data_IF_601742812744
#
_entry.id   IF_601742812744
#
_cell.length_a   1.000
_cell.length_b   1.000
_cell.length_c   1.000
_cell.angle_alpha   90.00
_cell.angle_beta   90.00
_cell.angle_gamma   90.00
#
_symmetry.space_group_name_H-M   'P 1'
#
loop_
_entity.id
_entity.type
_entity.pdbx_description
1 polymer ?
#
# COMPACT_ATOMS: atom_id res chain seq x y z
N UNK A 1 -0.72 16.96 33.61
CA UNK A 1 -1.69 15.99 33.39
C UNK A 1 -3.05 16.57 32.50
N UNK A 2 -2.46 15.42 31.24
CA UNK A 2 -3.43 15.29 30.16
C UNK A 2 -4.47 14.14 30.21
N UNK A 3 -5.37 14.34 30.41
CA UNK A 3 -6.83 13.10 30.82
C UNK A 3 -6.39 12.36 29.14
N UNK A 4 -6.13 11.14 29.55
CA UNK A 4 -6.23 9.86 28.29
C UNK A 4 -8.08 10.19 28.07
N UNK A 5 -8.81 10.69 27.29
CA UNK A 5 -10.30 10.44 26.95
C UNK A 5 -10.16 9.30 25.85
N UNK A 6 -11.19 8.36 26.69
CA UNK A 6 -11.51 7.36 25.82
C UNK A 6 -11.91 7.38 24.30
N UNK A 7 -10.95 6.57 23.11
CA UNK A 7 -12.07 6.84 21.75
C UNK A 7 -12.95 6.77 21.73
N UNK A 8 -14.34 8.19 21.37
CA UNK A 8 -15.55 8.12 20.68
C UNK A 8 -15.89 6.72 20.27
N UNK A 9 -17.38 6.14 20.83
CA UNK A 9 -18.29 4.76 20.58
C UNK A 9 -18.19 5.12 18.99
N UNK A 10 -18.31 3.24 18.61
CA UNK A 10 -18.12 2.68 17.17
C UNK A 10 -19.26 3.55 16.44
N UNK A 11 -19.48 3.56 15.49
CA UNK A 11 -20.62 4.05 14.22
C UNK A 11 -21.51 2.96 13.61
N UNK A 12 -22.64 3.27 13.77
CA UNK A 12 -23.72 2.31 13.52
C UNK A 12 -23.48 1.12 12.98
N UNK A 13 -23.10 0.25 13.69
CA UNK A 13 -22.23 -1.42 12.98
C UNK A 13 -21.70 -1.67 13.77
N UNK A 14 -20.93 -1.34 14.56
CA UNK A 14 -20.15 -1.67 15.35
C UNK A 14 -18.59 -1.91 14.65
N UNK A 15 -17.77 -1.54 13.82
CA UNK A 15 -16.78 -1.40 13.01
C UNK A 15 -15.99 -0.22 13.49
N UNK A 16 -14.91 -0.38 14.16
CA UNK A 16 -13.25 0.71 14.05
C UNK A 16 -13.63 1.06 12.88
N UNK A 17 -13.50 2.42 13.31
CA UNK A 17 -12.60 3.08 11.74
C UNK A 17 -11.75 3.74 12.35
N UNK A 18 -10.97 4.71 11.80
CA UNK A 18 -9.63 5.39 11.80
C UNK A 18 -8.03 4.75 11.93
N UNK A 19 -7.31 5.50 12.83
CA UNK A 19 -6.16 4.99 12.56
C UNK A 19 -5.91 4.24 14.40
N UNK A 20 -5.08 2.88 13.83
CA UNK A 20 -5.49 1.74 15.43
C UNK A 20 -3.57 1.41 15.24
N UNK A 21 -3.11 1.97 16.43
CA UNK A 21 -1.77 1.24 17.14
C UNK A 21 -2.45 -0.12 17.91
N UNK A 22 -1.47 -1.22 16.77
CA UNK A 22 -1.95 -2.77 17.60
C UNK A 22 -1.23 -3.42 16.66
N UNK A 23 -1.68 -4.78 17.21
CA UNK A 23 -1.41 -6.06 16.13
C UNK A 23 -2.34 -6.20 14.96
N UNK A 24 -2.30 -6.23 14.39
CA UNK A 24 -3.12 -6.30 12.79
C UNK A 24 -4.08 -7.96 13.13
N UNK A 25 -3.74 -9.15 13.00
CA UNK A 25 -4.40 -10.38 13.68
C UNK A 25 -5.42 -9.61 14.81
N UNK A 26 -4.42 -8.89 15.80
CA UNK A 26 -5.84 -8.86 16.83
C UNK A 26 -7.13 -8.06 16.63
N UNK A 27 -6.92 -6.76 15.90
CA UNK A 27 -8.04 -6.01 15.29
C UNK A 27 -8.87 -6.69 14.80
N UNK A 28 -8.07 -7.76 13.18
CA UNK A 28 -8.90 -8.43 12.93
C UNK A 28 -9.58 -9.08 13.06
N UNK A 29 -9.48 -10.21 14.42
CA UNK A 29 -10.76 -11.19 14.75
C UNK A 29 -11.82 -9.98 15.69
N UNK A 30 -11.34 -8.90 16.19
CA UNK A 30 -12.19 -8.19 16.72
C UNK A 30 -13.07 -7.21 15.75
N UNK A 31 -13.05 -7.61 14.46
CA UNK A 31 -14.09 -6.91 13.67
C UNK A 31 -14.92 -8.08 13.15
N UNK A 32 -16.13 -7.55 12.73
CA UNK A 32 -17.52 -8.85 12.38
C UNK A 32 -16.99 -8.73 10.92
N UNK A 33 -17.72 -10.14 10.34
CA UNK A 33 -17.79 -10.56 9.14
C UNK A 33 -18.34 -9.95 7.90
N UNK A 34 -17.53 -9.44 6.49
CA UNK A 34 -18.06 -8.96 6.10
C UNK A 34 -18.71 -7.43 6.12
N UNK A 35 -17.33 -6.90 6.47
CA UNK A 35 -17.62 -5.70 7.19
C UNK A 35 -16.77 -4.48 6.30
N UNK A 36 -15.48 -4.93 5.62
CA UNK A 36 -14.65 -4.26 4.99
C UNK A 36 -14.87 -4.81 3.56
N UNK A 37 -14.76 -3.46 2.71
CA UNK A 37 -15.09 -2.98 1.26
C UNK A 37 -13.92 -3.61 0.40
N UNK A 38 -12.91 -3.14 0.81
CA UNK A 38 -11.41 -3.05 0.37
C UNK A 38 -10.15 -2.80 0.87
N UNK A 39 -9.65 -4.32 0.37
CA UNK A 39 -8.57 -4.14 1.66
C UNK A 39 -7.13 -4.14 0.48
N UNK A 40 -6.19 -2.94 1.24
CA UNK A 40 -4.84 -3.33 0.35
C UNK A 40 -3.50 -3.41 1.49
N UNK A 41 -2.93 -4.38 1.44
CA UNK A 41 -1.65 -4.23 2.15
C UNK A 41 -0.30 -4.21 1.47
N UNK A 42 0.37 -3.55 2.33
CA UNK A 42 1.81 -4.21 1.86
C UNK A 42 2.75 -4.56 2.67
N UNK A 43 2.07 -5.62 3.21
CA UNK A 43 3.47 -6.51 4.37
C UNK A 43 4.77 -6.74 4.47
N UNK A 44 5.54 -7.03 5.35
CA UNK A 44 6.86 -7.25 5.16
C UNK A 44 7.35 -7.94 4.43
N UNK A 45 8.41 -7.91 3.38
CA UNK A 45 9.09 -8.88 2.56
C UNK A 45 9.52 -10.05 3.14
N UNK A 46 9.65 -10.16 4.23
CA UNK A 46 10.17 -11.66 4.50
C UNK A 46 11.46 -11.99 3.89
N UNK A 47 12.92 -11.21 3.98
CA UNK A 47 13.82 -10.91 2.91
C UNK A 47 14.88 -11.23 3.59
N UNK A 48 15.04 -11.61 4.91
CA UNK A 48 15.63 -12.39 5.71
C UNK A 48 16.79 -11.46 6.38
N UNK A 49 16.74 -9.93 5.57
CA UNK A 49 17.47 -8.79 5.69
C UNK A 49 16.97 -8.01 6.99
N UNK A 50 17.76 -7.56 8.15
CA UNK A 50 17.66 -6.49 8.66
C UNK A 50 17.63 -5.20 8.15
N UNK A 51 16.62 -4.45 7.89
CA UNK A 51 16.75 -2.81 7.64
C UNK A 51 17.01 -2.11 8.34
N UNK A 52 18.01 -1.38 8.01
CA UNK A 52 17.99 -0.09 9.02
C UNK A 52 17.46 0.85 8.42
N UNK A 53 16.71 1.30 9.48
CA UNK A 53 16.00 2.58 8.87
C UNK A 53 16.95 4.30 9.52
N UNK A 54 17.56 4.80 8.54
CA UNK A 54 17.81 6.13 9.07
C UNK A 54 17.22 7.04 8.63
N UNK A 55 16.69 7.74 9.33
CA UNK A 55 16.39 9.48 9.35
C UNK A 55 17.65 10.38 8.83
N UNK A 56 17.54 10.67 7.97
CA UNK A 56 18.49 11.22 7.38
C UNK A 56 18.26 13.02 7.12
N UNK A 57 18.85 13.81 7.64
CA UNK A 57 18.71 15.37 7.68
C UNK A 57 19.71 15.95 6.38
N UNK A 58 18.95 16.51 5.74
CA UNK A 58 20.03 17.22 4.82
C UNK A 58 20.44 18.21 5.15
N UNK A 59 21.61 19.20 4.95
CA UNK A 59 22.00 20.48 5.18
C UNK A 59 23.22 20.66 6.18
N UNK A 60 22.83 19.63 7.12
CA UNK A 60 23.47 18.98 8.33
C UNK A 60 24.53 17.95 7.98
N UNK A 61 25.78 17.94 8.78
CA UNK A 61 26.65 16.87 9.24
C UNK A 61 27.68 16.64 8.28
N UNK A 62 28.90 16.02 8.65
CA UNK A 62 29.85 15.52 8.17
C UNK A 62 29.64 14.56 6.89
N UNK A 63 28.96 14.01 6.71
CA UNK A 63 29.03 12.94 5.93
C UNK A 63 28.79 13.87 4.46
N UNK A 64 29.39 13.51 3.33
CA UNK A 64 28.82 13.99 1.88
C UNK A 64 28.64 12.62 0.75
N UNK A 65 27.99 12.87 -0.18
CA UNK A 65 27.47 12.63 -1.06
C UNK A 65 27.25 13.12 -2.48
N UNK A 66 28.22 12.70 -3.40
CA UNK A 66 27.73 13.42 -4.66
C UNK A 66 26.52 12.60 -5.31
N UNK A 67 25.47 13.72 -5.66
CA UNK A 67 24.30 13.64 -6.21
C UNK A 67 24.33 13.51 -7.74
N UNK A 68 23.07 13.56 -8.27
CA UNK A 68 22.97 13.95 -9.52
C UNK A 68 22.67 15.30 -9.95
N UNK A 69 23.57 15.21 -11.21
CA UNK A 69 24.55 16.57 -11.27
C UNK A 69 25.65 17.36 -10.87
N UNK A 70 26.17 16.43 -9.79
CA UNK A 70 27.52 16.90 -9.29
C UNK A 70 27.80 17.50 -8.37
N UNK A 71 26.24 17.78 -7.53
CA UNK A 71 26.28 18.44 -6.55
C UNK A 71 25.74 17.92 -5.13
N UNK A 72 27.31 18.38 -4.41
CA UNK A 72 27.38 17.51 -2.79
C UNK A 72 26.85 18.05 -1.96
N UNK A 73 25.86 17.36 -1.86
CA UNK A 73 24.70 17.25 -0.20
C UNK A 73 25.45 16.50 0.94
N UNK A 74 25.69 17.45 1.95
CA UNK A 74 25.93 17.07 3.29
C UNK A 74 24.60 16.27 4.04
N UNK A 75 25.07 15.55 4.48
CA UNK A 75 23.84 14.84 5.81
C UNK A 75 24.47 14.21 7.18
N UNK A 76 23.29 14.05 7.86
CA UNK A 76 23.56 13.55 9.15
C UNK A 76 22.65 12.22 9.40
N UNK A 77 22.72 11.40 10.03
CA UNK A 77 22.06 10.34 10.84
C UNK A 77 21.16 11.04 11.93
N UNK A 78 19.76 11.03 11.53
CA UNK A 78 19.19 12.01 13.13
C UNK A 78 18.35 10.59 13.84
N UNK A 79 18.45 9.79 13.17
CA UNK A 79 18.18 8.52 14.33
C UNK A 79 17.89 7.03 13.26
N UNK A 80 18.20 6.21 14.25
CA UNK A 80 18.57 4.36 12.94
C UNK A 80 17.53 3.47 14.22
N UNK A 81 16.10 3.16 12.99
CA UNK A 81 14.94 1.98 14.04
C UNK A 81 15.58 0.85 13.43
N UNK A 82 16.15 -0.75 13.71
CA UNK A 82 16.51 -1.73 13.55
C UNK A 82 14.88 -2.31 13.15
N UNK A 83 14.62 -2.91 11.67
CA UNK A 83 13.76 -3.12 11.77
C UNK A 83 13.73 -4.89 10.76
N UNK A 84 13.61 -5.76 11.63
CA UNK A 84 13.68 -7.26 11.72
C UNK A 84 12.88 -7.75 10.62
N UNK A 85 13.49 -7.89 9.07
CA UNK A 85 12.75 -8.54 8.10
C UNK A 85 13.38 -9.83 8.02
N UNK A 86 13.55 -10.31 9.04
CA UNK A 86 14.37 -12.02 9.28
C UNK A 86 13.60 -13.03 8.87
N UNK A 87 12.21 -12.98 9.09
CA UNK A 87 11.68 -14.65 9.15
C UNK A 87 12.16 -15.51 7.78
N UNK A 88 12.02 -16.64 8.10
CA UNK A 88 12.48 -17.73 7.07
C UNK A 88 10.92 -17.77 5.99
N UNK A 89 10.81 -18.26 5.11
CA UNK A 89 9.96 -18.30 4.31
C UNK A 89 8.60 -18.62 4.78
N UNK A 90 8.59 -19.86 5.72
CA UNK A 90 7.71 -20.44 5.85
C UNK A 90 7.10 -19.70 6.94
N UNK A 91 7.57 -19.45 8.13
CA UNK A 91 7.26 -18.25 9.17
C UNK A 91 6.79 -17.63 8.38
N UNK A 92 7.17 -16.74 7.82
CA UNK A 92 6.71 -15.17 7.00
C UNK A 92 5.51 -15.53 6.19
N UNK A 93 5.09 -17.00 5.58
CA UNK A 93 3.90 -17.63 4.90
C UNK A 93 2.46 -17.86 6.23
N UNK A 94 3.31 -18.49 7.47
CA UNK A 94 2.64 -18.83 8.49
C UNK A 94 1.93 -17.55 9.13
N UNK A 95 3.05 -16.60 9.19
CA UNK A 95 2.65 -15.03 9.70
C UNK A 95 1.52 -14.59 8.98
N UNK A 96 1.74 -14.88 7.23
CA UNK A 96 0.30 -14.22 6.24
C UNK A 96 -0.97 -14.90 6.24
N UNK A 97 -0.78 -16.41 6.48
CA UNK A 97 -1.73 -17.30 6.33
C UNK A 97 -3.09 -16.59 7.53
N UNK A 98 -2.26 -16.51 8.45
CA UNK A 98 -4.01 -16.48 9.64
C UNK A 98 -4.23 -14.87 9.15
N UNK A 99 -3.56 -13.99 8.66
CA UNK A 99 -4.34 -12.27 8.80
C UNK A 99 -4.97 -12.52 7.51
N UNK A 100 -4.25 -13.51 6.01
CA UNK A 100 -5.05 -13.56 4.90
C UNK A 100 -6.37 -14.31 4.97
N UNK A 101 -6.48 -14.83 6.00
CA UNK A 101 -7.49 -16.08 6.31
C UNK A 101 -8.82 -14.91 7.02
N UNK A 102 -8.51 -14.26 7.96
CA UNK A 102 -9.16 -13.52 8.81
C UNK A 102 -9.26 -12.27 7.77
N UNK A 103 -8.42 -11.89 6.72
CA UNK A 103 -9.12 -10.60 5.20
C UNK A 103 -10.22 -11.23 5.00
N UNK A 104 -9.95 -12.88 4.71
CA UNK A 104 -11.14 -13.05 3.62
C UNK A 104 -12.41 -13.35 4.42
N UNK A 105 -12.47 -13.25 5.78
CA UNK A 105 -13.82 -13.51 6.89
C UNK A 105 -14.07 -11.68 6.55
N UNK A 106 -13.22 -10.76 6.97
CA UNK A 106 -14.29 -9.62 7.09
C UNK A 106 -14.52 -8.98 5.90
N UNK A 107 -13.96 -9.11 4.65
CA UNK A 107 -14.33 -8.42 3.01
C UNK A 107 -15.51 -9.01 2.72
N UNK A 108 -16.32 -7.88 2.37
CA UNK A 108 -17.86 -7.81 2.37
C UNK A 108 -17.81 -8.45 0.87
N UNK A 109 -18.86 -9.33 0.79
CA UNK A 109 -19.44 -10.34 -0.30
C UNK A 109 -19.15 -9.56 -1.74
N UNK A 110 -19.12 -8.48 -2.19
CA UNK A 110 -18.27 -7.46 -3.22
C UNK A 110 -16.90 -7.42 -3.03
N UNK A 111 -16.32 -7.27 -2.17
CA UNK A 111 -14.95 -6.76 -1.48
C UNK A 111 -14.19 -7.01 -2.49
N UNK A 112 -12.66 -6.60 -2.50
CA UNK A 112 -11.60 -7.00 -3.06
C UNK A 112 -10.19 -6.89 -2.12
N UNK A 113 -9.25 -7.36 -2.13
CA UNK A 113 -8.01 -7.41 -1.71
C UNK A 113 -7.02 -7.95 -2.64
N UNK A 114 -6.00 -6.77 -2.57
CA UNK A 114 -4.63 -6.03 -2.86
C UNK A 114 -4.13 -6.47 -1.48
N UNK A 115 -2.75 -7.08 -2.35
CA UNK A 115 -1.60 -7.97 -1.90
C UNK A 115 -0.58 -7.32 -2.64
N UNK A 116 0.28 -5.92 -1.77
CA UNK A 116 1.17 -5.78 -2.57
C UNK A 116 2.84 -6.20 -2.16
N UNK A 117 3.66 -7.10 -2.91
CA UNK A 117 4.27 -8.23 -2.62
C UNK A 117 6.39 -7.36 -3.49
N UNK A 118 7.00 -7.94 -2.86
CA UNK A 118 8.08 -7.86 -3.83
C UNK A 118 8.41 -9.37 -4.83
N UNK A 119 9.37 -9.57 -5.41
CA UNK A 119 9.34 -10.42 -6.77
C UNK A 119 10.06 -12.15 -5.49
N UNK A 120 10.08 -11.87 -4.27
CA UNK A 120 10.70 -12.94 -3.65
C UNK A 120 9.39 -13.92 -3.14
N UNK A 121 8.61 -13.04 -2.60
CA UNK A 121 7.23 -13.51 -1.46
C UNK A 121 5.70 -13.57 -2.70
N UNK A 122 6.12 -13.45 -4.16
CA UNK A 122 4.65 -13.08 -4.91
C UNK A 122 4.00 -14.27 -5.52
N UNK A 123 5.55 -15.31 -5.72
CA UNK A 123 4.85 -16.48 -6.19
C UNK A 123 4.39 -17.32 -4.92
N UNK A 124 4.94 -17.77 -3.67
CA UNK A 124 4.33 -18.25 -2.76
C UNK A 124 3.41 -18.16 -2.04
N UNK A 125 2.95 -16.78 -1.87
CA UNK A 125 2.13 -15.82 -1.19
C UNK A 125 0.36 -16.03 -2.35
N UNK A 126 0.93 -15.99 -3.48
CA UNK A 126 -0.16 -16.01 -4.70
C UNK A 126 -0.32 -17.81 -4.09
N UNK A 127 -0.05 -18.81 -4.42
CA UNK A 127 -0.63 -19.95 -3.57
C UNK A 127 -1.12 -19.94 -2.25
N UNK A 128 -0.53 -19.39 -1.75
CA UNK A 128 -1.69 -19.32 -0.33
C UNK A 128 -2.68 -18.36 -0.54
N UNK A 129 -3.21 -17.30 -1.08
CA UNK A 129 -4.17 -17.15 -1.72
C UNK A 129 -5.15 -17.98 -2.69
N UNK A 130 -4.54 -18.65 -3.45
CA UNK A 130 -5.29 -19.82 -3.93
C UNK A 130 -6.01 -20.36 -3.25
N UNK A 131 -5.68 -20.99 -1.87
CA UNK A 131 -5.70 -21.42 -0.43
C UNK A 131 -6.73 -21.51 -0.36
N UNK A 132 -6.86 -19.86 0.45
CA UNK A 132 -7.76 -19.16 1.12
C UNK A 132 -9.02 -18.70 0.48
N UNK A 133 -9.21 -18.16 -0.70
CA UNK A 133 -9.63 -16.95 -1.84
C UNK A 133 -10.16 -18.73 -2.47
N UNK A 134 -9.89 -19.05 -2.94
CA UNK A 134 -10.09 -20.33 -4.07
C UNK A 134 -9.40 -19.51 -5.37
N UNK A 135 -8.60 -20.40 -6.61
CA UNK A 135 -7.63 -19.63 -7.86
C UNK A 135 -8.93 -18.71 -8.51
N UNK A 136 -10.38 -19.32 -8.43
CA UNK A 136 -11.09 -18.84 -9.22
C UNK A 136 -11.61 -17.24 -9.26
N UNK A 137 -10.77 -16.77 -7.90
CA UNK A 137 -10.95 -15.93 -7.50
C UNK A 137 -10.02 -14.71 -7.63
N UNK A 138 -8.83 -15.32 -8.02
CA UNK A 138 -7.33 -14.23 -8.63
C UNK A 138 -8.02 -13.50 -10.25
N UNK A 139 -8.04 -12.27 -9.67
CA UNK A 139 -8.59 -11.66 -10.97
C UNK A 139 -7.12 -11.06 -11.86
N UNK A 140 -6.02 -9.98 -11.21
CA UNK A 140 -5.32 -9.95 -12.23
C UNK A 140 -3.94 -9.93 -11.17
N UNK A 141 -2.65 -10.22 -11.65
CA UNK A 141 -1.37 -9.52 -10.94
C UNK A 141 -1.04 -8.29 -11.85
N UNK A 142 -0.95 -7.45 -10.57
CA UNK A 142 -0.55 -6.21 -11.50
C UNK A 142 0.85 -6.12 -11.05
N UNK A 143 1.49 -5.41 -12.04
CA UNK A 143 3.01 -5.05 -12.35
C UNK A 143 3.24 -3.80 -11.87
N UNK A 144 3.52 -3.05 -10.96
CA UNK A 144 4.16 -1.62 -10.92
C UNK A 144 5.75 -1.95 -10.70
N UNK A 145 5.82 -1.00 -12.45
CA UNK A 145 6.88 -0.80 -13.01
C UNK A 145 7.46 0.80 -12.90
N UNK A 146 8.38 0.95 -11.91
CA UNK A 146 9.04 2.11 -11.66
C UNK A 146 11.04 1.93 -12.39
N UNK A 147 11.41 2.72 -12.35
CA UNK A 147 12.71 3.21 -12.78
C UNK A 147 13.57 3.63 -11.68
N UNK A 148 13.69 3.16 -10.62
CA UNK A 148 14.34 3.44 -9.32
C UNK A 148 15.00 2.17 -9.14
N UNK A 149 16.20 2.17 -8.10
CA UNK A 149 17.03 0.98 -7.64
C UNK A 149 18.09 0.63 -8.00
N UNK A 150 18.53 -0.80 -7.76
CA UNK A 150 19.89 -0.69 -8.21
C UNK A 150 19.98 -1.14 -9.54
N UNK A 151 21.26 -1.38 -9.64
CA UNK A 151 22.30 -1.38 -10.75
C UNK A 151 22.72 -3.09 -10.69
N UNK A 152 22.37 -4.14 -11.03
CA UNK A 152 22.66 -5.21 -11.17
C UNK A 152 23.93 -5.48 -12.66
N UNK A 153 24.62 -6.01 -12.19
CA UNK A 153 25.99 -6.06 -13.25
C UNK A 153 25.65 -7.51 -14.36
N UNK A 154 25.38 -8.33 -13.27
CA UNK A 154 25.15 -10.22 -14.36
C UNK A 154 23.99 -10.73 -14.27
N UNK A 155 22.76 -9.81 -13.69
CA UNK A 155 21.20 -10.02 -14.39
C UNK A 155 20.60 -8.51 -14.90
N UNK A 156 19.59 -8.87 -15.11
CA UNK A 156 18.27 -7.56 -15.10
C UNK A 156 18.24 -6.95 -14.02
N UNK A 157 18.16 -5.49 -14.05
CA UNK A 157 18.09 -4.92 -12.66
C UNK A 157 16.30 -5.01 -13.04
N UNK A 158 16.09 -5.34 -11.47
CA UNK A 158 14.74 -5.49 -10.56
C UNK A 158 13.83 -3.95 -10.78
N UNK A 159 12.93 -3.74 -11.13
CA UNK A 159 12.33 -2.47 -11.60
C UNK A 159 11.16 -2.27 -11.56
N UNK A 160 10.42 -3.29 -10.67
CA UNK A 160 8.96 -3.28 -9.99
C UNK A 160 8.38 -4.00 -9.20
N UNK A 161 7.32 -4.19 -8.63
CA UNK A 161 6.78 -5.05 -7.66
C UNK A 161 5.77 -5.67 -7.75
N UNK A 162 5.06 -6.51 -7.83
CA UNK A 162 4.13 -7.01 -8.05
C UNK A 162 2.65 -6.97 -7.24
N UNK A 163 1.42 -6.40 -7.37
CA UNK A 163 0.14 -6.58 -6.52
C UNK A 163 -0.86 -7.66 -7.09
N UNK A 164 -1.25 -8.12 -6.05
CA UNK A 164 -2.18 -9.58 -6.84
C UNK A 164 -3.58 -8.89 -6.15
N UNK A 165 -4.59 -9.32 -7.29
CA UNK A 165 -5.35 -9.21 -6.64
C UNK A 165 -6.63 -10.03 -6.92
N UNK A 166 -7.51 -10.34 -5.46
CA UNK A 166 -8.40 -10.96 -5.38
C UNK A 166 -9.85 -10.77 -5.14
N UNK A 167 -11.08 -11.09 -5.33
CA UNK A 167 -12.49 -10.73 -4.94
C UNK A 167 -12.75 -12.11 -3.90
N UNK A 168 -13.84 -11.26 -3.05
CA UNK A 168 -14.44 -12.19 -1.88
C UNK A 168 -15.09 -12.90 -2.21
N UNK A 169 -15.87 -12.61 -3.53
CA UNK A 169 -16.68 -13.84 -4.55
C UNK A 169 -17.24 -13.74 -5.64
N UNK A 170 -17.96 -14.51 -6.16
CA UNK A 170 -17.77 -14.35 -7.70
C UNK A 170 -18.27 -12.58 -8.20
N UNK A 171 -18.68 -11.98 -7.36
CA UNK A 171 -18.73 -10.33 -7.82
C UNK A 171 -18.05 -9.87 -6.90
N UNK A 172 -17.42 -8.38 -8.01
CA UNK A 172 -16.80 -7.44 -7.10
C UNK A 172 -17.06 -6.14 -7.58
N UNK A 173 -16.51 -4.72 -7.29
CA UNK A 173 -16.60 -4.02 -7.38
C UNK A 173 -15.36 -3.26 -9.05
N UNK A 174 -15.72 -2.97 -9.67
CA UNK A 174 -14.57 -2.46 -10.47
C UNK A 174 -15.31 -1.31 -11.32
N UNK A 175 -15.10 -0.18 -10.81
CA UNK A 175 -15.66 0.94 -11.60
C UNK A 175 -14.73 1.58 -12.84
N UNK A 176 -14.62 1.06 -13.64
CA UNK A 176 -13.60 1.00 -14.98
C UNK A 176 -13.99 2.77 -15.38
N UNK A 177 -15.05 3.57 -15.33
CA UNK A 177 -14.96 4.73 -16.04
C UNK A 177 -14.06 5.69 -14.83
N UNK A 178 -14.50 5.56 -13.16
CA UNK A 178 -13.44 6.72 -12.33
C UNK A 178 -12.26 6.15 -12.53
N UNK A 179 -11.31 5.34 -13.06
CA UNK A 179 -10.02 5.09 -13.33
C UNK A 179 -9.46 5.90 -14.27
N UNK A 180 -8.64 6.87 -14.15
CA UNK A 180 -7.33 7.30 -14.76
C UNK A 180 -7.14 6.93 -15.85
N UNK A 181 -7.32 7.50 -17.36
CA UNK A 181 -7.05 6.74 -18.57
C UNK A 181 -5.40 7.25 -18.83
N UNK A 182 -4.84 6.38 -19.34
CA UNK A 182 -3.63 6.55 -20.03
C UNK A 182 -3.31 6.59 -21.76
N UNK A 183 -2.29 6.75 -22.23
CA UNK A 183 -2.61 7.39 -23.55
C UNK A 183 -2.22 6.04 -24.45
N UNK A 184 -3.11 5.97 -25.59
CA UNK A 184 -2.36 4.46 -26.23
C UNK A 184 -0.97 4.60 -26.79
N UNK A 185 0.12 3.70 -26.56
CA UNK A 185 1.26 3.72 -27.22
C UNK A 185 0.92 3.86 -28.92
N UNK A 186 0.24 3.51 -29.46
CA UNK A 186 0.02 3.89 -31.10
C UNK A 186 -0.98 4.87 -31.41
N UNK A 187 -0.91 5.97 -30.84
CA UNK A 187 -2.27 7.08 -30.92
C UNK A 187 -2.63 6.74 -32.52
N UNK A 188 -1.73 6.99 -33.73
CA UNK A 188 -2.31 7.13 -35.06
C UNK A 188 -3.34 5.93 -35.32
N UNK A 189 -2.95 5.03 -34.19
CA UNK A 189 -4.17 3.56 -35.09
C UNK A 189 -5.53 3.23 -34.29
N UNK A 190 -5.66 4.44 -33.79
CA UNK A 190 -6.71 4.11 -32.83
C UNK A 190 -7.90 5.86 -33.22
N UNK A 191 -8.28 6.13 -33.90
CA UNK A 191 -9.36 7.56 -34.32
C UNK A 191 -8.97 8.45 -33.41
N UNK A 192 -9.21 10.18 -34.07
CA UNK A 192 -8.30 10.94 -33.31
C UNK A 192 -9.56 10.99 -31.86
N UNK A 193 -10.65 10.98 -31.68
CA UNK A 193 -11.54 11.05 -30.78
C UNK A 193 -10.67 9.96 -29.50
N UNK A 194 -10.88 8.54 -30.23
CA UNK A 194 -10.23 7.50 -29.12
C UNK A 194 -8.45 7.81 -28.21
N UNK A 195 -7.92 8.16 -29.13
CA UNK A 195 -6.37 9.27 -29.12
C UNK A 195 -6.85 9.94 -28.14
N UNK A 196 -7.34 11.30 -28.18
CA UNK A 196 -7.95 12.23 -26.91
C UNK A 196 -8.00 11.24 -25.67
N UNK A 197 -9.21 10.48 -25.91
CA UNK A 197 -9.58 10.06 -24.94
C UNK A 197 -8.75 9.27 -23.63
N UNK A 198 -7.94 8.72 -24.69
CA UNK A 198 -6.94 7.59 -24.15
C UNK A 198 -7.72 5.71 -23.81
N UNK A 199 -7.46 5.29 -22.28
CA UNK A 199 -7.73 4.03 -22.44
C UNK A 199 -7.43 3.58 -20.93
N UNK A 200 -8.40 2.67 -20.72
CA UNK A 200 -7.87 2.50 -19.48
C UNK A 200 -6.56 1.56 -19.32
N UNK A 201 -5.82 1.82 -18.19
CA UNK A 201 -4.10 1.15 -17.69
C UNK A 201 -4.78 -0.38 -17.83
N UNK A 202 -3.64 -1.09 -18.83
CA UNK A 202 -3.53 -2.34 -18.21
C UNK A 202 -2.86 -2.99 -16.90
N UNK A 203 -3.06 -4.46 -16.47
CA UNK A 203 -2.08 -4.77 -15.26
C UNK A 203 -0.82 -4.42 -15.88
N UNK A 204 -0.08 -3.64 -16.28
CA UNK A 204 1.50 -2.84 -16.50
C UNK A 204 1.41 -1.50 -16.05
N UNK A 205 1.22 -0.90 -15.02
CA UNK A 205 1.50 0.19 -14.32
C UNK A 205 2.75 1.09 -14.11
N UNK A 206 3.05 2.00 -15.32
CA UNK A 206 4.38 2.60 -15.29
C UNK A 206 4.17 3.98 -14.36
N UNK A 207 4.74 3.77 -13.35
CA UNK A 207 4.24 4.64 -12.35
C UNK A 207 6.12 4.93 -11.64
N UNK A 208 6.25 6.01 -11.04
CA UNK A 208 7.12 6.42 -10.25
C UNK A 208 6.78 6.22 -9.08
N UNK A 209 8.10 5.85 -8.18
CA UNK A 209 8.12 5.69 -6.12
C UNK A 209 8.11 7.54 -6.16
N UNK A 210 7.83 7.68 -5.06
CA UNK A 210 8.06 8.78 -4.34
C UNK A 210 9.09 9.42 -4.38
N UNK A 211 9.09 10.80 -4.68
CA UNK A 211 10.23 11.16 -5.18
C UNK A 211 11.56 11.92 -3.62
N UNK A 212 12.42 11.29 -3.74
CA UNK A 212 13.00 12.21 -2.54
C UNK A 212 12.42 13.41 -2.29
N UNK A 213 12.39 14.63 -2.98
CA UNK A 213 12.26 15.69 -2.58
C UNK A 213 10.60 16.24 -3.05
N UNK A 214 9.95 15.16 -3.20
CA UNK A 214 8.93 15.17 -3.64
C UNK A 214 8.05 15.66 -2.05
N UNK A 215 6.99 16.38 -2.39
CA UNK A 215 5.83 16.96 -1.44
C UNK A 215 5.21 16.06 -0.41
N UNK A 216 4.71 14.86 -1.37
CA UNK A 216 3.75 13.87 -0.21
C UNK A 216 4.91 12.93 0.54
N UNK A 217 6.28 13.56 0.23
CA UNK A 217 7.16 12.46 1.13
C UNK A 217 7.33 12.80 2.39
N UNK A 218 6.54 11.57 3.84
CA UNK A 218 6.76 11.98 4.75
C UNK A 218 8.32 11.82 5.70
N UNK A 219 9.10 11.17 4.40
CA UNK A 219 10.69 10.15 5.24
C UNK A 219 10.03 8.94 5.60
N UNK A 220 9.25 8.12 6.10
CA UNK A 220 8.94 6.76 6.28
C UNK A 220 9.64 6.22 5.09
N UNK A 221 10.14 5.43 5.37
CA UNK A 221 10.54 4.50 4.30
C UNK A 221 9.65 3.27 3.88
N UNK A 222 9.82 3.12 2.79
CA UNK A 222 9.23 2.43 1.44
C UNK A 222 7.60 2.63 1.58
N UNK A 223 7.12 4.28 1.41
CA UNK A 223 6.28 4.86 1.24
C UNK A 223 5.82 4.78 -0.09
N UNK A 224 4.67 4.28 -0.57
CA UNK A 224 3.91 3.83 -1.74
C UNK A 224 3.37 5.33 -2.26
N UNK A 225 3.45 5.31 -3.45
CA UNK A 225 2.99 6.95 -4.13
C UNK A 225 1.58 7.01 -4.25
N UNK A 226 0.83 7.96 -3.94
CA UNK A 226 -0.20 8.47 -3.34
C UNK A 226 -1.34 8.15 -5.11
N UNK A 227 -0.97 8.36 -5.80
CA UNK A 227 -1.57 8.08 -6.87
C UNK A 227 -1.69 6.28 -7.41
N UNK A 228 -0.81 5.34 -6.57
CA UNK A 228 -1.06 4.33 -6.60
C UNK A 228 -2.55 3.46 -6.17
N UNK A 229 -2.26 4.56 -4.91
CA UNK A 229 -3.64 3.71 -3.98
C UNK A 229 -4.77 4.45 -4.79
N UNK A 230 -4.94 5.46 -4.98
CA UNK A 230 -5.76 6.50 -5.55
C UNK A 230 -6.61 5.33 -6.82
N UNK A 231 -5.34 5.19 -7.69
CA UNK A 231 -6.11 4.00 -8.95
C UNK A 231 -6.68 3.15 -8.08
N UNK A 232 -6.45 2.41 -6.95
CA UNK A 232 -7.00 0.96 -6.67
C UNK A 232 -8.10 1.55 -5.66
N UNK A 233 -8.07 2.68 -4.69
CA UNK A 233 -9.48 2.91 -4.38
C UNK A 233 -10.18 3.06 -5.54
N UNK A 234 -10.11 4.02 -6.22
CA UNK A 234 -11.04 4.49 -7.35
C UNK A 234 -11.67 3.14 -7.91
N UNK A 235 -11.26 2.71 -8.20
CA UNK A 235 -11.25 1.18 -8.94
C UNK A 235 -12.27 -0.05 -8.16
N UNK A 236 -11.71 0.08 -6.83
CA UNK A 236 -12.53 -1.21 -6.21
C UNK A 236 -12.94 -0.26 -4.82
N UNK A 237 -13.69 0.34 -5.12
CA UNK A 237 -14.64 0.53 -4.09
C UNK A 237 -15.68 2.01 -4.45
N UNK A 238 -16.07 2.62 -3.80
CA UNK A 238 -17.43 3.55 -3.81
C UNK A 238 -17.46 4.59 -2.75
N UNK A 239 -17.65 5.95 -2.98
CA UNK A 239 -17.86 6.64 -1.79
C UNK A 239 -18.90 6.21 -0.56
N UNK A 240 -18.22 6.34 0.39
CA UNK A 240 -18.95 5.95 1.74
C UNK A 240 -18.54 4.56 2.32
N UNK A 241 -17.47 3.42 1.05
CA UNK A 241 -17.20 2.02 1.19
C UNK A 241 -15.95 2.26 2.34
N UNK A 242 -15.77 1.43 2.97
CA UNK A 242 -14.54 1.29 3.93
C UNK A 242 -13.43 0.73 3.28
N UNK A 243 -12.11 1.13 3.03
CA UNK A 243 -10.94 0.59 2.69
C UNK A 243 -9.85 0.57 3.64
N UNK A 244 -9.56 -0.35 3.96
CA UNK A 244 -8.78 -0.80 5.01
C UNK A 244 -6.79 -0.87 4.62
N UNK A 245 -6.13 -0.98 5.80
CA UNK A 245 -4.91 -1.49 5.51
C UNK A 245 -4.27 -1.79 7.12
N UNK A 246 -3.81 -2.94 6.90
CA UNK A 246 -3.68 -3.82 8.07
C UNK A 246 -1.90 -3.59 8.31
N UNK A 247 -0.75 -2.85 7.20
CA UNK A 247 0.17 -2.80 7.63
C UNK A 247 0.46 -1.57 7.33
N UNK A 248 -0.58 -0.66 7.77
CA UNK A 248 -0.41 0.89 7.48
C UNK A 248 0.93 1.97 6.78
N UNK A 249 1.86 1.33 7.72
CA UNK A 249 3.01 1.97 7.42
C UNK A 249 3.03 3.84 7.43
N UNK A 250 3.05 4.71 6.08
CA UNK A 250 2.91 6.05 6.12
C UNK A 250 1.72 6.25 5.87
N UNK A 251 0.29 5.60 5.67
CA UNK A 251 -1.04 5.93 5.85
C UNK A 251 -1.20 6.58 4.07
N UNK A 252 -0.91 5.97 3.07
CA UNK A 252 -1.30 6.70 1.59
C UNK A 252 -2.59 5.94 1.56
N UNK A 253 -2.97 4.55 1.63
CA UNK A 253 -4.13 4.09 1.96
C UNK A 253 -5.31 4.86 2.55
N UNK A 254 -4.63 5.38 3.84
CA UNK A 254 -5.70 6.59 4.58
C UNK A 254 -6.02 7.44 3.94
N UNK A 255 -5.10 8.25 3.44
CA UNK A 255 -5.55 9.67 2.33
C UNK A 255 -5.46 9.12 1.29
N UNK A 256 -5.88 8.07 0.84
CA UNK A 256 -6.13 8.27 -0.43
C UNK A 256 -7.67 7.63 -0.45
N UNK A 257 -8.14 7.02 0.31
CA UNK A 257 -9.73 6.79 0.69
C UNK A 257 -10.03 7.79 1.60
N UNK A 258 -9.94 8.98 1.96
CA UNK A 258 -10.14 10.49 2.69
C UNK A 258 -10.59 11.04 1.71
N UNK A 259 -9.13 11.25 0.46
CA UNK A 259 -9.79 12.01 -0.52
C UNK A 259 -10.51 11.47 -1.67
N UNK A 260 -10.81 10.44 -1.56
CA UNK A 260 -11.95 10.33 -2.31
C UNK A 260 -13.20 10.21 -1.79
N UNK A 261 -13.20 10.14 -0.35
CA UNK A 261 -14.50 9.93 0.52
C UNK A 261 -15.16 8.65 0.41
N UNK A 262 -14.26 8.13 1.01
CA UNK A 262 -14.51 6.94 1.53
C UNK A 262 -13.76 6.65 3.08
N UNK A 263 -14.53 5.71 4.00
CA UNK A 263 -14.19 5.62 5.50
C UNK A 263 -13.04 4.76 4.86
N UNK A 264 -11.76 4.70 6.39
CA UNK A 264 -10.76 4.05 6.35
C UNK A 264 -10.52 3.83 7.59
N UNK A 265 -9.84 1.86 7.36
CA UNK A 265 -9.38 1.66 8.85
C UNK A 265 -8.00 1.38 8.95
N UNK A 266 -6.66 2.12 9.32
CA UNK A 266 -5.48 1.89 8.97
C UNK A 266 -5.06 0.71 10.47
N UNK A 267 -4.10 -0.14 10.39
CA UNK A 267 -3.84 -0.68 11.47
C UNK A 267 -2.03 -0.58 11.38
N UNK A 268 -1.38 -0.61 12.01
CA UNK A 268 -0.37 -0.21 12.68
C UNK A 268 1.02 -0.80 13.90
N UNK A 269 1.21 -1.53 14.19
CA UNK A 269 2.35 -1.53 15.09
C UNK A 269 3.43 -0.91 15.61
N UNK A 270 3.72 0.03 14.64
CA UNK A 270 5.03 1.16 14.71
C UNK A 270 4.12 2.56 15.14
N UNK A 271 4.26 3.00 16.23
CA UNK A 271 3.60 3.93 16.61
C UNK A 271 4.18 4.97 15.91
N UNK A 272 5.18 4.94 15.42
CA UNK A 272 5.48 6.49 14.69
C UNK A 272 5.03 6.08 12.72
N UNK A 273 4.60 4.93 12.46
CA UNK A 273 3.48 4.77 11.29
C UNK A 273 2.36 5.48 11.76
N UNK A 274 1.67 5.56 12.95
CA UNK A 274 0.08 6.13 13.22
C UNK A 274 0.61 7.23 13.17
N UNK A 275 1.83 7.93 14.06
CA UNK A 275 1.97 9.29 14.17
C UNK A 275 2.11 9.83 12.56
N UNK A 276 2.67 9.28 11.61
CA UNK A 276 2.70 10.09 10.48
C UNK A 276 1.61 9.72 9.63
N UNK A 277 0.29 8.82 9.76
CA UNK A 277 -0.56 8.87 9.58
C UNK A 277 -1.38 9.46 9.65
N UNK A 278 -1.77 10.25 11.01
CA UNK A 278 -2.54 11.03 11.57
C UNK A 278 -2.19 12.06 11.49
N UNK A 279 -0.56 12.48 11.12
CA UNK A 279 -0.47 13.73 10.94
C UNK A 279 -0.47 14.17 9.42
N UNK A 280 -0.70 13.57 8.48
CA UNK A 280 -1.34 13.45 7.00
C UNK A 280 -2.80 13.61 6.77
N UNK A 281 -3.46 12.66 7.69
CA UNK A 281 -4.84 12.67 7.54
C UNK A 281 -5.25 14.47 8.52
N UNK A 282 -4.38 14.92 9.22
CA UNK A 282 -4.61 16.26 9.71
C UNK A 282 -4.97 17.03 8.65
N UNK A 283 -3.88 17.18 7.68
CA UNK A 283 -3.52 17.95 6.61
C UNK A 283 -4.81 17.89 5.60
N UNK A 284 -5.43 16.51 5.43
CA UNK A 284 -6.52 16.91 4.85
C UNK A 284 -7.76 17.62 5.02
N UNK A 285 -7.74 18.27 6.69
CA UNK A 285 -9.20 18.52 7.05
C UNK A 285 -8.95 19.97 7.26
N UNK A 286 -7.88 20.92 6.74
CA UNK A 286 -7.88 21.84 7.24
C UNK A 286 -7.06 22.72 5.57
#
# INVERSE_FOLDING_TARGET
>A
MIADEPPENPAPGGVREGVVLGDNLDVLRALPDGCVDLIYIDPPFGTGQTRRLQSIRTGAGTRTRVGFGGRTYRWETVGSHEYQDGMALEEYLDFLAARLAEMHRVLTPRGSLYVHLDHHAVHHVRMLLDEIFGPERFLNEIIWAYDYGGRARARWPRKHDNILWYARSATWVFNREAVDRIPYMAPGLVGPEKAARGKLPTDVWWMTIVPTNGHERTGYPTQKPLRLLERIVRASSNPGDLVADFFGGSGTAAVAAARLGRRHLIVDSNPEAIRITQARLAELGG
#
